data_IF_240667325355
#
_entry.id   IF_240667325355
#
_cell.length_a   1.000
_cell.length_b   1.000
_cell.length_c   1.000
_cell.angle_alpha   90.00
_cell.angle_beta   90.00
_cell.angle_gamma   90.00
#
_symmetry.space_group_name_H-M   'P 1'
#
loop_
_entity.id
_entity.type
_entity.pdbx_description
1 polymer ?
#
# COMPACT_ATOMS: atom_id res chain seq x y z
N UNK A 1 -10.82 11.78 2.81
CA UNK A 1 -9.34 10.99 2.72
C UNK A 1 -8.72 10.95 4.28
N UNK A 2 -7.66 9.98 4.56
CA UNK A 2 -6.95 10.40 5.92
C UNK A 2 -5.83 11.60 5.46
N UNK A 3 -5.82 12.45 6.29
CA UNK A 3 -4.92 13.44 6.16
C UNK A 3 -3.15 13.44 6.76
N UNK A 4 -3.70 13.01 7.80
CA UNK A 4 -2.15 12.74 8.90
C UNK A 4 -2.49 11.52 9.25
N UNK A 5 -1.35 10.48 10.01
CA UNK A 5 -1.62 9.94 11.21
C UNK A 5 -0.25 10.27 12.58
N UNK A 6 -1.11 10.49 13.57
CA UNK A 6 -0.19 11.51 14.59
C UNK A 6 0.01 10.05 15.95
N UNK A 7 1.50 9.49 15.83
CA UNK A 7 1.88 8.45 16.64
C UNK A 7 2.71 9.24 17.80
N UNK A 8 2.51 8.45 19.35
CA UNK A 8 2.61 8.93 20.21
C UNK A 8 3.14 7.53 21.17
N UNK A 9 4.51 7.28 21.55
CA UNK A 9 4.90 6.09 22.00
C UNK A 9 4.63 4.96 21.26
N UNK A 10 4.31 4.30 19.85
CA UNK A 10 4.11 3.75 18.88
C UNK A 10 5.79 3.39 18.20
N UNK A 11 5.80 2.28 19.11
CA UNK A 11 6.89 1.33 18.71
C UNK A 11 8.34 2.49 18.63
N UNK A 12 8.72 2.87 17.19
CA UNK A 12 9.82 3.89 17.10
C UNK A 12 9.32 5.02 17.19
N UNK A 13 8.47 5.13 17.05
CA UNK A 13 7.26 6.25 16.59
C UNK A 13 7.04 6.81 18.17
N UNK A 14 7.96 7.51 18.61
CA UNK A 14 7.36 8.26 20.08
C UNK A 14 6.76 9.33 19.67
N UNK A 15 6.78 10.37 19.35
CA UNK A 15 6.37 11.37 18.23
C UNK A 15 6.73 11.92 17.07
N UNK A 16 5.94 11.30 16.54
CA UNK A 16 5.95 11.26 15.12
C UNK A 16 4.63 11.90 14.44
N UNK A 17 4.56 12.74 13.25
CA UNK A 17 2.97 13.05 12.75
C UNK A 17 3.45 12.08 10.81
N UNK A 18 3.13 11.48 10.47
CA UNK A 18 2.87 10.98 9.03
C UNK A 18 1.88 12.05 8.29
N UNK A 19 2.64 13.04 7.28
CA UNK A 19 1.44 13.53 6.40
C UNK A 19 1.16 12.34 5.58
N UNK A 20 -0.36 12.91 4.99
CA UNK A 20 -0.44 11.86 4.05
C UNK A 20 -1.21 12.22 2.85
N UNK A 21 -1.39 12.10 1.56
CA UNK A 21 -2.00 12.33 0.13
C UNK A 21 -2.80 11.42 -0.53
N UNK A 22 -3.72 12.23 -1.22
CA UNK A 22 -4.22 11.02 -2.20
C UNK A 22 -3.30 9.73 -2.65
N UNK A 23 -1.75 9.77 -2.95
CA UNK A 23 -0.52 8.71 -2.41
C UNK A 23 0.40 9.55 -1.85
N UNK A 24 1.23 8.98 -1.10
CA UNK A 24 2.22 9.03 -0.15
C UNK A 24 3.08 7.47 -0.85
N UNK A 25 4.27 8.16 -0.99
CA UNK A 25 5.28 6.73 -1.68
C UNK A 25 6.39 7.49 0.10
N UNK A 26 6.50 6.37 0.82
CA UNK A 26 7.50 6.97 2.20
C UNK A 26 8.79 5.78 1.96
N UNK A 27 10.02 6.43 1.99
CA UNK A 27 11.30 6.26 1.71
C UNK A 27 11.99 6.34 3.02
N UNK A 28 13.08 5.51 2.83
CA UNK A 28 13.75 5.63 4.56
C UNK A 28 14.81 4.22 4.78
N UNK A 29 15.93 4.68 5.84
CA UNK A 29 16.42 3.17 6.38
C UNK A 29 15.70 1.93 6.91
N UNK A 30 15.68 0.46 6.92
CA UNK A 30 15.38 0.26 7.72
C UNK A 30 14.95 0.13 9.16
N UNK A 31 13.88 -0.25 10.03
CA UNK A 31 13.55 0.56 10.69
C UNK A 31 13.16 1.81 11.44
N UNK A 32 12.88 2.93 10.47
CA UNK A 32 12.42 3.79 10.49
C UNK A 32 11.23 4.25 10.37
N UNK A 33 10.44 2.84 11.13
CA UNK A 33 9.07 2.92 11.12
C UNK A 33 8.01 2.84 9.66
N UNK A 34 8.22 2.96 8.86
CA UNK A 34 7.69 2.33 7.68
C UNK A 34 6.73 1.22 7.89
N UNK A 35 7.53 0.02 7.75
CA UNK A 35 5.76 -0.93 8.43
C UNK A 35 5.06 -1.21 9.82
N UNK A 36 5.59 0.13 10.47
CA UNK A 36 4.72 0.67 11.64
C UNK A 36 3.67 1.33 11.30
N UNK A 37 4.05 2.32 10.26
CA UNK A 37 2.41 2.93 10.00
C UNK A 37 1.12 2.01 9.55
N UNK A 38 1.63 1.02 8.62
CA UNK A 38 0.69 0.35 8.02
C UNK A 38 0.05 -0.54 9.38
N UNK A 39 0.80 -1.52 10.40
CA UNK A 39 0.58 -1.68 11.48
C UNK A 39 -0.31 -0.58 12.37
N UNK A 40 -0.27 0.62 12.23
CA UNK A 40 -1.06 1.69 12.84
C UNK A 40 -2.35 2.01 12.49
N UNK A 41 -2.59 1.82 10.65
CA UNK A 41 -3.82 1.71 10.30
C UNK A 41 -4.28 0.36 10.54
N UNK A 42 -3.73 -0.37 10.74
CA UNK A 42 -4.81 -1.49 10.96
C UNK A 42 -5.20 -1.79 12.87
N UNK A 43 -4.47 -0.95 13.62
CA UNK A 43 -4.65 -0.38 15.03
C UNK A 43 -6.01 0.23 14.52
N UNK A 44 -5.79 1.55 14.08
CA UNK A 44 -7.13 2.25 13.90
C UNK A 44 -8.28 1.68 13.37
N UNK A 45 -8.32 0.76 12.65
CA UNK A 45 -9.13 -0.08 11.73
C UNK A 45 -9.48 -0.96 12.54
N UNK A 46 -9.12 -1.48 14.29
CA UNK A 46 -9.60 -2.25 14.76
C UNK A 46 -9.21 -3.50 15.12
N UNK A 47 -8.25 -3.67 14.03
CA UNK A 47 -7.74 -5.39 13.00
C UNK A 47 -6.45 -5.51 13.99
N UNK A 48 -5.77 -4.73 14.70
CA UNK A 48 -4.20 -5.08 14.95
C UNK A 48 -4.53 -5.10 16.67
N UNK A 49 -4.50 -6.60 16.87
CA UNK A 49 -4.63 -7.56 18.56
C UNK A 49 -3.24 -7.64 19.01
N UNK A 50 -2.47 -6.41 19.55
CA UNK A 50 -1.56 -6.11 19.73
C UNK A 50 -1.38 -5.85 21.57
N UNK A 51 -0.50 -6.54 22.15
CA UNK A 51 -0.39 -6.03 23.82
C UNK A 51 0.40 -4.90 23.70
N UNK A 52 0.39 -4.23 24.75
CA UNK A 52 1.21 -2.63 25.30
C UNK A 52 2.58 -3.04 25.59
N UNK A 53 3.25 -3.87 25.71
CA UNK A 53 4.58 -4.77 25.21
C UNK A 53 4.92 -4.38 24.25
N UNK A 54 4.21 -5.11 23.17
CA UNK A 54 4.82 -5.11 21.71
C UNK A 54 4.96 -4.36 20.93
N UNK A 55 4.19 -2.82 21.60
CA UNK A 55 4.00 -1.37 20.59
C UNK A 55 4.32 -0.51 21.50
N UNK A 56 5.07 -0.72 22.92
CA UNK A 56 5.36 0.81 23.23
C UNK A 56 6.72 0.60 23.21
N UNK A 57 6.70 2.28 22.92
CA UNK A 57 8.39 2.65 22.38
C UNK A 57 9.44 2.10 23.69
N UNK A 58 10.83 1.61 23.21
CA UNK A 58 11.48 1.46 24.20
C UNK A 58 12.13 2.71 24.88
N UNK A 59 12.04 2.15 26.10
CA UNK A 59 12.67 3.56 27.44
C UNK A 59 11.15 4.08 27.70
N UNK A 60 9.69 3.88 27.01
CA UNK A 60 8.64 4.45 27.72
C UNK A 60 7.70 3.72 28.55
N UNK A 61 7.78 2.83 28.82
CA UNK A 61 7.43 2.17 30.24
C UNK A 61 6.47 2.66 30.99
N UNK A 62 5.24 2.57 31.19
CA UNK A 62 4.11 3.60 31.90
C UNK A 62 3.88 4.29 31.29
N UNK A 63 4.22 4.77 29.90
CA UNK A 63 3.11 6.08 28.97
C UNK A 63 1.89 5.12 28.52
N UNK A 64 1.04 6.23 28.29
CA UNK A 64 0.19 5.68 27.36
C UNK A 64 0.63 5.84 25.31
N UNK A 65 0.43 4.61 24.81
CA UNK A 65 0.21 4.57 23.23
C UNK A 65 -0.48 5.24 22.80
N UNK A 66 -0.48 5.89 21.96
CA UNK A 66 -2.22 6.74 20.89
C UNK A 66 -1.39 6.86 19.94
N UNK A 67 -2.39 6.35 19.07
CA UNK A 67 -2.42 6.69 17.49
C UNK A 67 -3.66 7.49 17.16
N UNK A 68 -3.68 8.37 16.24
CA UNK A 68 -4.54 9.17 15.88
C UNK A 68 -4.94 9.89 14.65
N UNK A 69 -5.49 8.93 13.81
CA UNK A 69 -6.00 9.64 12.23
C UNK A 69 -6.63 10.78 12.14
N UNK A 70 -5.99 12.02 11.48
CA UNK A 70 -6.89 13.09 11.14
C UNK A 70 -7.30 13.03 9.93
N UNK A 71 -8.72 14.08 9.14
CA UNK A 71 -9.45 14.13 8.34
C UNK A 71 -10.07 15.58 8.75
N UNK A 72 -9.91 16.41 7.63
CA UNK A 72 -11.05 17.54 7.30
C UNK A 72 -12.64 16.97 7.18
N UNK A 73 -13.42 17.84 7.39
CA UNK A 73 -14.55 18.09 6.68
C UNK A 73 -15.07 19.54 6.87
N UNK A 74 -15.57 20.48 5.88
CA UNK A 74 -16.47 21.89 6.14
C UNK A 74 -15.45 22.47 7.24
N UNK A 75 -14.14 22.59 7.16
CA UNK A 75 -13.72 22.94 8.35
C UNK A 75 -13.33 22.79 9.81
N UNK A 76 -13.75 21.91 9.65
CA UNK A 76 -14.43 20.69 10.96
C UNK A 76 -12.79 19.94 10.99
N UNK A 77 -12.31 19.64 12.08
CA UNK A 77 -11.46 18.17 12.27
C UNK A 77 -12.19 17.24 13.01
N UNK A 78 -12.16 15.71 11.89
CA UNK A 78 -12.57 14.85 13.01
C UNK A 78 -11.50 13.79 12.52
N UNK A 79 -11.41 12.99 13.86
CA UNK A 79 -10.18 11.84 14.00
C UNK A 79 -10.79 10.27 14.63
N UNK A 80 -10.16 9.76 14.16
CA UNK A 80 -10.16 8.27 14.75
C UNK A 80 -8.83 8.11 15.95
N UNK A 81 -8.99 7.68 17.04
CA UNK A 81 -8.08 7.47 17.88
C UNK A 81 -8.54 5.74 18.81
N UNK A 82 -6.76 5.15 18.91
CA UNK A 82 -6.57 4.32 19.48
C UNK A 82 -5.72 4.54 20.57
N UNK A 83 -6.03 3.88 21.83
CA UNK A 83 -4.58 4.24 22.93
C UNK A 83 -4.73 2.66 23.33
N UNK A 84 -3.32 2.39 23.67
CA UNK A 84 -3.09 1.27 24.78
C UNK A 84 -2.51 2.05 26.12
N UNK A 85 -2.68 1.15 27.25
CA UNK A 85 -2.26 1.33 28.87
C UNK A 85 -1.64 0.14 29.21
N UNK A 86 -0.87 0.20 30.05
CA UNK A 86 -0.20 -0.91 30.83
C UNK A 86 -0.99 -2.23 31.19
N UNK A 87 -2.05 -2.02 31.43
CA UNK A 87 -3.07 -2.83 32.09
C UNK A 87 -4.00 -3.40 31.30
N UNK A 88 -4.41 -2.77 29.84
CA UNK A 88 -5.53 -3.34 29.19
C UNK A 88 -5.23 -4.05 27.65
N UNK A 89 -6.02 -5.12 27.77
CA UNK A 89 -5.17 -6.21 26.60
C UNK A 89 -5.95 -6.30 25.62
N UNK A 90 -6.54 -5.04 25.38
CA UNK A 90 -7.39 -4.37 23.85
C UNK A 90 -7.02 -2.90 23.73
N UNK A 91 -7.10 -2.10 22.88
CA UNK A 91 -6.60 -1.14 22.87
C UNK A 91 -7.99 -0.51 23.49
N UNK A 92 -8.21 0.93 24.09
CA UNK A 92 -9.59 1.48 24.18
C UNK A 92 -9.44 2.59 22.87
N UNK A 93 -10.43 2.17 22.23
CA UNK A 93 -10.84 3.20 20.86
C UNK A 93 -11.72 4.29 21.87
N UNK A 94 -11.29 5.48 21.47
CA UNK A 94 -11.92 6.86 21.96
C UNK A 94 -12.28 7.55 20.79
N UNK A 95 -13.70 7.30 20.78
CA UNK A 95 -14.61 7.98 19.42
C UNK A 95 -14.77 9.41 20.47
N UNK A 96 -14.67 10.75 20.55
CA UNK A 96 -15.80 11.82 20.50
C UNK A 96 -16.20 12.03 19.30
N UNK A 97 -16.95 10.63 19.10
CA UNK A 97 -17.85 10.86 17.95
C UNK A 97 -19.13 11.24 18.48
N UNK A 98 -19.32 12.73 18.78
CA UNK A 98 -20.57 13.19 19.42
C UNK A 98 -21.58 13.16 18.64
N UNK A 99 -23.01 12.89 19.22
CA UNK A 99 -23.70 12.75 18.10
C UNK A 99 -24.77 13.95 17.65
N UNK A 100 -24.78 13.42 16.04
CA UNK A 100 -24.98 14.24 15.07
C UNK A 100 -24.75 14.77 13.87
N UNK A 101 -23.53 14.14 13.32
CA UNK A 101 -22.64 14.69 12.53
C UNK A 101 -22.71 13.74 11.41
N UNK A 102 -23.20 14.06 9.91
CA UNK A 102 -22.02 13.75 8.52
C UNK A 102 -21.88 12.35 7.45
N UNK A 103 -22.36 12.12 6.68
CA UNK A 103 -21.89 11.34 5.64
C UNK A 103 -20.41 11.27 5.45
N UNK A 104 -19.31 12.29 5.38
CA UNK A 104 -18.06 12.40 5.90
C UNK A 104 -17.56 11.69 7.26
N UNK A 105 -18.14 11.34 8.27
CA UNK A 105 -18.09 10.56 9.25
C UNK A 105 -18.02 9.07 8.39
N UNK A 106 -19.43 8.69 8.47
CA UNK A 106 -19.33 7.53 7.93
C UNK A 106 -17.86 6.39 6.78
N UNK A 107 -17.93 7.74 6.00
CA UNK A 107 -16.53 7.53 4.85
C UNK A 107 -15.48 7.37 5.69
N UNK A 108 -14.98 8.46 6.07
CA UNK A 108 -13.54 8.28 7.16
C UNK A 108 -13.93 6.87 7.55
N UNK A 109 -14.66 5.82 8.71
CA UNK A 109 -14.61 5.02 9.25
C UNK A 109 -14.69 3.87 8.48
N UNK A 110 -15.52 3.67 7.24
CA UNK A 110 -15.95 2.64 6.14
C UNK A 110 -14.03 2.42 5.69
N UNK A 111 -13.59 3.68 5.22
CA UNK A 111 -11.93 4.01 4.51
C UNK A 111 -10.94 3.18 5.63
N UNK A 112 -11.12 3.28 7.14
CA UNK A 112 -10.11 2.57 7.78
C UNK A 112 -10.59 1.07 8.03
N UNK A 113 -12.03 0.83 8.46
CA UNK A 113 -12.48 -0.48 7.86
C UNK A 113 -11.98 -1.41 6.61
N UNK A 114 -12.32 -0.84 5.93
CA UNK A 114 -12.55 -1.41 4.17
C UNK A 114 -10.63 -1.38 4.20
N UNK A 115 -9.92 -0.79 4.62
CA UNK A 115 -8.38 -0.45 4.11
C UNK A 115 -8.11 -1.92 3.62
N UNK A 116 -7.23 -2.27 2.54
CA UNK A 116 -6.46 -3.32 2.69
C UNK A 116 -4.67 -3.31 2.69
N UNK A 117 -3.75 -4.50 3.15
CA UNK A 117 -2.62 -4.12 2.82
C UNK A 117 -1.93 -4.76 2.03
N UNK A 118 -1.03 -4.72 1.43
CA UNK A 118 -0.48 -5.75 0.50
C UNK A 118 0.87 -5.90 0.84
N UNK A 119 1.92 -6.89 1.22
CA UNK A 119 3.12 -6.69 1.44
C UNK A 119 3.23 -8.45 0.73
N UNK A 120 2.91 -8.24 -1.22
CA UNK A 120 2.72 -9.34 -1.61
C UNK A 120 4.20 -10.39 -1.92
N UNK A 121 3.89 -11.34 -2.08
CA UNK A 121 4.70 -12.91 -2.16
C UNK A 121 4.03 -13.76 -3.21
N UNK A 122 4.96 -13.78 -3.81
CA UNK A 122 4.91 -14.80 -5.27
C UNK A 122 4.43 -16.24 -4.77
N UNK A 123 4.61 -16.97 -3.85
CA UNK A 123 4.66 -18.28 -3.51
C UNK A 123 3.02 -18.30 -3.35
N UNK A 124 2.84 -17.09 -2.31
CA UNK A 124 0.82 -16.83 -1.86
C UNK A 124 -0.25 -16.77 -3.06
N UNK A 125 0.71 -16.08 -4.07
CA UNK A 125 -0.32 -15.41 -5.42
C UNK A 125 -0.06 -16.72 -6.57
N UNK A 126 0.81 -17.26 -6.73
CA UNK A 126 0.80 -18.68 -7.49
C UNK A 126 -0.26 -19.63 -6.36
N UNK A 127 -0.87 -19.49 -5.62
CA UNK A 127 -1.50 -20.57 -5.16
C UNK A 127 -2.71 -20.66 -5.55
N UNK A 128 -3.33 -22.34 -5.77
CA UNK A 128 -4.60 -22.71 -5.77
C UNK A 128 -5.31 -22.06 -4.75
N UNK A 129 -6.86 -21.96 -4.98
CA UNK A 129 -7.86 -21.26 -4.11
C UNK A 129 -8.86 -22.41 -4.00
N UNK A 130 -9.12 -22.40 -2.79
CA UNK A 130 -10.66 -22.90 -2.67
C UNK A 130 -12.17 -22.06 -2.70
N UNK A 131 -13.01 -22.05 -3.61
CA UNK A 131 -13.57 -21.68 -4.00
C UNK A 131 -14.70 -21.09 -3.21
N UNK A 132 -15.62 -20.04 -3.09
CA UNK A 132 -16.22 -19.45 -2.18
C UNK A 132 -17.00 -18.08 -2.69
N UNK A 133 -18.16 -17.98 -1.91
CA UNK A 133 -18.71 -16.67 -3.00
C UNK A 133 -18.25 -15.36 -2.40
N UNK A 134 -17.81 -15.10 -1.88
CA UNK A 134 -16.68 -14.12 -0.92
C UNK A 134 -15.18 -14.09 -1.42
N UNK A 135 -14.92 -14.01 -2.36
CA UNK A 135 -13.27 -13.93 -2.35
C UNK A 135 -12.57 -13.14 -3.13
N UNK A 136 -11.75 -12.57 -2.32
CA UNK A 136 -10.85 -10.94 -2.03
C UNK A 136 -9.71 -11.45 -2.30
N UNK A 137 -8.73 -10.29 -3.07
CA UNK A 137 -7.34 -10.46 -3.00
C UNK A 137 -6.29 -10.25 -1.51
N UNK A 138 -6.08 -11.59 -0.91
CA UNK A 138 -5.31 -11.40 0.85
C UNK A 138 -4.16 -10.61 0.56
N UNK A 139 -3.55 -10.28 1.77
CA UNK A 139 -2.44 -9.28 2.03
C UNK A 139 -1.54 -9.84 1.24
N UNK A 140 -0.73 -11.11 1.19
CA UNK A 140 0.32 -11.72 0.78
C UNK A 140 0.18 -12.01 -0.85
N UNK A 141 -1.13 -11.33 -1.58
CA UNK A 141 -1.58 -11.71 -2.81
C UNK A 141 -2.77 -13.01 -3.01
N UNK A 142 -2.45 -13.82 -2.23
CA UNK A 142 -3.37 -15.15 -2.25
C UNK A 142 -4.64 -14.97 -2.67
N UNK A 143 -5.58 -16.29 -2.95
CA UNK A 143 -6.57 -15.84 -3.62
C UNK A 143 -6.60 -15.24 -5.12
N UNK A 144 -5.84 -14.60 -5.80
CA UNK A 144 -5.99 -14.05 -6.72
C UNK A 144 -6.33 -14.76 -8.01
N UNK A 145 -6.74 -16.38 -8.50
CA UNK A 145 -7.30 -16.92 -9.25
C UNK A 145 -8.37 -16.89 -8.59
N UNK A 146 -9.12 -16.51 -7.93
CA UNK A 146 -10.30 -16.61 -7.63
C UNK A 146 -10.98 -15.38 -7.85
N UNK A 147 -10.13 -13.76 -7.60
CA UNK A 147 -10.46 -12.79 -8.19
C UNK A 147 -10.77 -12.92 -9.34
N UNK A 148 -9.63 -13.18 -10.39
CA UNK A 148 -9.52 -12.78 -11.66
C UNK A 148 -10.40 -13.74 -12.58
N UNK A 149 -10.55 -15.20 -11.49
CA UNK A 149 -11.83 -16.01 -12.06
C UNK A 149 -12.97 -15.09 -11.65
N UNK A 150 -13.74 -14.66 -10.97
CA UNK A 150 -15.28 -13.64 -10.52
C UNK A 150 -15.10 -12.71 -12.26
N UNK A 151 -13.49 -11.84 -11.50
CA UNK A 151 -13.54 -10.43 -13.08
C UNK A 151 -13.60 -10.87 -14.21
N UNK A 152 -13.37 -11.80 -14.65
CA UNK A 152 -13.96 -12.75 -15.73
C UNK A 152 -15.43 -13.08 -16.10
N UNK A 153 -15.95 -13.14 -15.10
CA UNK A 153 -17.62 -13.77 -15.04
C UNK A 153 -18.50 -12.74 -15.03
N UNK A 154 -18.09 -11.56 -13.69
CA UNK A 154 -19.03 -10.72 -13.60
C UNK A 154 -18.67 -9.25 -14.30
N UNK A 155 -17.51 -9.13 -15.29
CA UNK A 155 -17.31 -7.74 -15.41
C UNK A 155 -15.92 -7.81 -16.67
N UNK A 156 -16.71 -9.31 -17.59
CA UNK A 156 -15.33 -9.39 -18.70
C UNK A 156 -14.38 -8.43 -19.39
N UNK A 157 -15.25 -7.24 -19.73
CA UNK A 157 -14.84 -6.46 -20.25
C UNK A 157 -13.44 -5.66 -19.51
N UNK A 158 -13.57 -5.42 -18.72
CA UNK A 158 -12.25 -5.11 -17.52
C UNK A 158 -11.48 -6.38 -17.53
N UNK A 159 -11.85 -7.52 -17.51
CA UNK A 159 -10.60 -8.67 -17.23
C UNK A 159 -10.84 -8.49 -18.85
N UNK A 160 -11.01 -8.04 -19.99
CA UNK A 160 -10.36 -7.84 -21.57
C UNK A 160 -9.31 -7.01 -21.46
N UNK A 161 -9.74 -5.77 -20.94
CA UNK A 161 -8.65 -4.77 -20.65
C UNK A 161 -8.05 -5.30 -20.05
N UNK A 162 -7.76 -5.68 -18.80
CA UNK A 162 -6.39 -6.61 -18.15
C UNK A 162 -5.83 -7.15 -19.10
N UNK A 163 -6.13 -8.14 -19.56
CA UNK A 163 -5.27 -8.85 -20.72
C UNK A 163 -4.38 -8.12 -21.91
N UNK A 164 -5.33 -7.14 -22.13
CA UNK A 164 -4.85 -5.98 -23.33
C UNK A 164 -3.48 -5.89 -22.81
N UNK A 165 -3.78 -5.08 -20.94
CA UNK A 165 -2.64 -4.44 -20.33
C UNK A 165 -1.46 -5.14 -19.84
N UNK A 166 -1.93 -6.60 -19.84
CA UNK A 166 -1.04 -7.42 -19.19
C UNK A 166 0.11 -7.84 -20.27
N UNK A 167 -0.64 -8.05 -21.42
CA UNK A 167 0.53 -8.46 -22.93
C UNK A 167 0.80 -6.71 -23.41
N UNK A 168 1.02 -5.77 -22.56
CA UNK A 168 1.65 -4.54 -22.67
C UNK A 168 2.66 -5.16 -22.05
N UNK A 169 3.03 -5.29 -21.06
CA UNK A 169 3.52 -5.64 -19.84
C UNK A 169 4.56 -6.39 -20.33
N UNK A 170 3.88 -7.76 -20.25
CA UNK A 170 4.93 -9.02 -20.50
C UNK A 170 4.60 -9.06 -22.06
N UNK A 171 4.91 -8.88 -23.19
CA UNK A 171 4.96 -9.12 -24.40
C UNK A 171 4.85 -10.76 -24.60
N UNK A 172 5.83 -11.74 -24.10
CA UNK A 172 5.68 -12.90 -24.11
C UNK A 172 3.74 -13.93 -23.86
N UNK A 173 3.47 -12.86 -23.09
CA UNK A 173 1.45 -13.59 -22.09
C UNK A 173 0.80 -12.84 -23.25
N UNK A 174 -0.20 -13.47 -23.41
CA UNK A 174 -1.62 -12.96 -24.11
C UNK A 174 -2.76 -12.86 -23.43
N UNK A 175 -3.00 -14.06 -22.57
CA UNK A 175 -4.27 -14.47 -21.74
C UNK A 175 -4.03 -15.27 -20.34
N UNK A 176 -4.91 -14.64 -19.38
CA UNK A 176 -5.07 -15.03 -18.05
C UNK A 176 -5.73 -16.24 -18.34
N UNK A 177 -5.61 -17.36 -18.07
CA UNK A 177 -6.32 -18.60 -17.85
C UNK A 177 -6.70 -19.29 -16.68
N UNK A 178 -7.82 -20.13 -16.28
CA UNK A 178 -7.67 -20.95 -14.93
C UNK A 178 -8.01 -22.45 -15.34
N UNK A 179 -7.20 -22.89 -14.32
CA UNK A 179 -7.61 -24.90 -14.27
C UNK A 179 -8.14 -25.09 -13.18
N UNK A 180 -8.60 -26.28 -12.88
CA UNK A 180 -9.35 -26.62 -11.89
C UNK A 180 -8.58 -27.80 -11.07
N UNK A 181 -7.59 -27.97 -10.35
CA UNK A 181 -6.98 -28.92 -9.59
C UNK A 181 -7.25 -29.81 -9.22
N UNK A 182 -8.42 -29.46 -8.76
CA UNK A 182 -9.00 -30.49 -7.41
C UNK A 182 -10.64 -30.00 -7.40
N UNK A 183 -11.51 -30.70 -7.42
CA UNK A 183 -12.96 -30.49 -7.38
C UNK A 183 -13.04 -29.03 -6.47
N UNK A 184 -13.92 -27.86 -6.43
CA UNK A 184 -13.88 -26.53 -5.41
C UNK A 184 -12.85 -26.06 -5.36
N UNK A 185 -11.70 -25.90 -6.26
CA UNK A 185 -10.12 -25.18 -6.58
C UNK A 185 -10.26 -24.55 -7.09
N UNK A 186 -9.50 -23.80 -7.51
CA UNK A 186 -9.10 -22.89 -8.67
C UNK A 186 -7.68 -22.04 -9.20
N UNK A 187 -6.72 -22.56 -10.15
CA UNK A 187 -5.78 -22.23 -10.28
C UNK A 187 -5.33 -21.19 -11.73
N UNK A 188 -4.42 -20.21 -11.59
CA UNK A 188 -3.98 -19.57 -12.59
C UNK A 188 -3.17 -20.65 -13.75
N UNK A 189 -3.23 -19.82 -14.96
CA UNK A 189 -2.01 -19.59 -16.31
C UNK A 189 -1.84 -18.74 -16.95
N UNK A 190 -0.96 -18.62 -17.11
CA UNK A 190 -0.61 -17.37 -17.77
C UNK A 190 -0.75 -18.56 -19.52
N UNK A 191 -1.00 -17.78 -20.66
CA UNK A 191 -1.29 -18.19 -22.18
C UNK A 191 0.13 -17.54 -22.68
N UNK A 192 1.09 -18.21 -23.23
CA UNK A 192 1.96 -18.04 -24.23
C UNK A 192 1.97 -17.07 -25.49
N UNK A 193 1.77 -15.76 -25.99
CA UNK A 193 1.49 -15.51 -27.52
C UNK A 193 2.00 -16.12 -28.26
N UNK A 194 3.10 -16.71 -28.17
CA UNK A 194 3.84 -17.29 -29.00
C UNK A 194 3.61 -19.01 -28.69
N UNK A 195 3.40 -20.08 -29.72
CA UNK A 195 2.70 -21.43 -29.71
C UNK A 195 1.51 -21.59 -28.61
N UNK A 196 1.20 -20.81 -27.75
CA UNK A 196 -0.25 -20.78 -27.15
C UNK A 196 0.22 -22.15 -26.06
N UNK A 197 1.62 -22.23 -25.57
CA UNK A 197 1.50 -23.15 -24.41
C UNK A 197 1.37 -22.47 -22.91
N UNK A 198 0.84 -23.25 -21.74
CA UNK A 198 0.19 -22.87 -20.80
C UNK A 198 0.81 -23.06 -19.89
N UNK A 199 1.60 -21.29 -19.04
CA UNK A 199 2.42 -22.20 -18.19
C UNK A 199 1.55 -21.55 -16.86
N UNK A 200 1.43 -22.62 -15.45
CA UNK A 200 0.93 -22.36 -13.87
C UNK A 200 1.87 -21.17 -13.82
N UNK A 201 0.89 -21.01 -12.57
CA UNK A 201 1.40 -19.97 -11.73
C UNK A 201 2.41 -19.70 -10.60
N UNK A 202 2.58 -21.38 -10.50
CA UNK A 202 3.86 -21.98 -9.99
C UNK A 202 5.28 -21.83 -10.66
N UNK A 203 5.17 -21.73 -11.90
CA UNK A 203 6.23 -21.94 -12.87
C UNK A 203 6.45 -20.57 -13.71
N UNK A 204 6.12 -19.38 -13.23
CA UNK A 204 6.21 -17.86 -13.56
C UNK A 204 7.12 -17.17 -12.59
N UNK A 205 7.43 -15.99 -13.35
CA UNK A 205 8.95 -15.72 -12.66
C UNK A 205 8.05 -14.59 -11.09
N UNK A 206 8.88 -14.28 -10.58
CA UNK A 206 7.92 -13.71 -9.00
C UNK A 206 7.82 -12.07 -9.82
N UNK A 207 8.50 -11.62 -10.06
CA UNK A 207 8.03 -10.17 -10.85
C UNK A 207 6.74 -10.31 -11.63
N UNK A 208 6.76 -11.66 -12.55
CA UNK A 208 5.05 -11.43 -13.24
C UNK A 208 4.14 -11.66 -12.18
N UNK A 209 4.24 -12.47 -11.62
CA UNK A 209 3.10 -12.35 -10.21
C UNK A 209 2.75 -11.12 -9.47
N UNK A 210 3.90 -10.61 -9.15
CA UNK A 210 3.46 -9.40 -7.97
C UNK A 210 2.87 -8.37 -9.15
N UNK A 211 3.18 -8.02 -10.69
CA UNK A 211 3.13 -7.31 -11.71
C UNK A 211 1.10 -7.85 -12.28
N UNK A 212 1.36 -8.80 -12.08
CA UNK A 212 -0.34 -9.07 -12.41
C UNK A 212 -0.88 -9.10 -10.93
N UNK A 213 -1.01 -9.41 -9.71
CA UNK A 213 -1.37 -9.17 -8.47
C UNK A 213 -1.68 -7.07 -8.78
N UNK A 214 -1.14 -6.52 -8.88
CA UNK A 214 -1.14 -4.85 -8.83
C UNK A 214 -2.03 -4.61 -10.03
N UNK A 215 -1.82 -5.34 -10.99
CA UNK A 215 -2.89 -5.04 -12.28
C UNK A 215 -4.11 -5.45 -11.98
N UNK A 216 -4.22 -6.37 -11.65
CA UNK A 216 -5.73 -7.20 -11.10
C UNK A 216 -6.35 -6.13 -10.13
N UNK A 217 -5.63 -5.41 -9.04
CA UNK A 217 -5.69 -4.10 -7.87
C UNK A 217 -6.67 -2.94 -8.62
N UNK A 218 -5.73 -3.07 -9.90
CA UNK A 218 -6.06 -1.33 -10.57
C UNK A 218 -6.89 -1.51 -11.39
N UNK A 219 -7.88 -3.23 -11.67
CA UNK A 219 -8.75 -3.27 -12.58
C UNK A 219 -9.94 -3.71 -11.74
N UNK A 220 -9.97 -3.76 -10.73
CA UNK A 220 -11.15 -4.04 -9.40
C UNK A 220 -12.39 -3.12 -10.04
N UNK A 221 -13.14 -3.70 -10.14
CA UNK A 221 -14.54 -2.76 -10.04
C UNK A 221 -14.87 -2.40 -9.05
N UNK A 222 -14.55 -2.48 -7.78
CA UNK A 222 -14.79 -2.06 -6.06
C UNK A 222 -13.28 -1.93 -5.66
N UNK A 223 -12.44 -1.22 -5.72
CA UNK A 223 -11.37 -1.42 -5.13
C UNK A 223 -11.48 -1.57 -3.77
N UNK A 224 -10.32 -1.45 -2.59
CA UNK A 224 -10.71 -0.84 -1.35
C UNK A 224 -10.26 0.51 -1.63
N UNK A 225 -11.38 1.52 -0.27
CA UNK A 225 -11.16 2.97 -0.65
C UNK A 225 -9.52 3.28 0.00
N UNK A 226 -8.68 2.46 0.99
CA UNK A 226 -7.14 3.02 1.08
C UNK A 226 -6.61 1.84 1.08
N UNK A 227 -5.80 2.08 0.50
CA UNK A 227 -4.55 0.44 0.04
C UNK A 227 -3.16 0.91 0.34
N UNK A 228 -2.25 0.54 1.52
CA UNK A 228 -1.14 0.13 1.79
C UNK A 228 -0.20 -1.22 0.80
N UNK A 229 0.50 -0.42 0.52
CA UNK A 229 2.04 -1.69 -0.47
C UNK A 229 3.26 -1.47 0.85
N UNK A 230 3.61 -2.77 0.76
CA UNK A 230 4.74 -2.47 1.15
C UNK A 230 5.50 -3.32 -0.27
N UNK A 231 6.46 -1.93 -0.25
CA UNK A 231 7.98 -2.60 -1.22
C UNK A 231 6.54 -3.18 -2.72
N UNK A 232 6.53 -2.45 -3.35
CA UNK A 232 5.69 -2.88 -4.48
C UNK A 232 5.98 -2.98 -5.61
N UNK A 233 7.40 -2.60 -5.52
CA UNK A 233 8.69 -2.95 -6.10
C UNK A 233 9.25 -3.91 -5.96
N UNK A 234 9.76 -4.41 -5.21
CA UNK A 234 10.54 -5.90 -5.30
C UNK A 234 10.11 -6.88 -6.22
N UNK A 235 11.46 -7.24 -6.12
CA UNK A 235 10.97 -8.38 -7.37
C UNK A 235 10.67 -8.50 -9.06
N UNK A 236 10.96 -7.15 -9.07
CA UNK A 236 10.32 -6.20 -10.93
C UNK A 236 11.60 -5.80 -11.19
N UNK A 237 11.72 -6.50 -12.69
CA UNK A 237 12.93 -6.07 -13.64
C UNK A 237 12.44 -4.21 -13.54
N UNK A 238 13.83 -3.67 -14.12
CA UNK A 238 13.43 -2.18 -13.92
C UNK A 238 12.37 -1.28 -14.68
N UNK A 239 12.06 -2.50 -16.39
CA UNK A 239 11.02 -1.81 -17.20
C UNK A 239 9.98 -1.93 -17.30
N UNK A 240 9.78 -2.75 -15.72
CA UNK A 240 8.31 -2.59 -15.51
C UNK A 240 7.92 -1.80 -14.61
N UNK A 241 8.94 -1.16 -13.60
CA UNK A 241 7.95 0.17 -12.37
C UNK A 241 7.31 1.02 -13.01
N UNK A 242 8.13 1.44 -13.87
CA UNK A 242 6.58 2.52 -14.63
C UNK A 242 4.86 1.60 -14.57
N UNK A 243 4.93 0.62 -15.54
CA UNK A 243 3.73 -0.05 -15.41
C UNK A 243 3.32 0.10 -14.09
N UNK A 244 4.00 -0.20 -13.13
CA UNK A 244 3.18 -0.75 -12.13
C UNK A 244 3.23 -0.02 -11.34
N UNK A 245 3.77 1.18 -11.00
CA UNK A 245 3.50 2.90 -10.79
C UNK A 245 2.42 3.42 -11.28
N UNK A 246 2.16 3.51 -12.84
CA UNK A 246 0.97 3.57 -13.02
C UNK A 246 -0.11 3.05 -13.11
N UNK A 247 -0.31 1.60 -13.03
CA UNK A 247 -1.49 1.02 -12.21
C UNK A 247 -1.74 0.82 -10.76
N UNK A 248 -0.70 1.95 -10.21
CA UNK A 248 -1.21 2.06 -8.80
C UNK A 248 -1.74 3.42 -8.82
N UNK A 249 -1.38 4.40 -9.53
CA UNK A 249 -1.84 6.07 -9.80
C UNK A 249 -3.06 5.73 -10.80
N UNK A 250 -3.56 4.50 -11.33
CA UNK A 250 -4.26 4.23 -11.59
C UNK A 250 -5.64 4.48 -10.61
N UNK A 251 -5.16 3.48 -9.45
CA UNK A 251 -6.08 3.08 -8.21
C UNK A 251 -6.06 4.99 -7.65
N UNK A 252 -5.16 5.62 -7.45
CA UNK A 252 -5.12 7.13 -6.65
C UNK A 252 -6.05 8.03 -7.48
N UNK A 253 -5.62 8.29 -8.71
CA UNK A 253 -6.42 9.25 -9.90
C UNK A 253 -6.92 8.36 -11.13
N UNK A 254 -7.98 7.96 -10.41
CA UNK A 254 -8.56 7.53 -11.73
C UNK A 254 -9.10 8.71 -12.91
N UNK A 255 -9.33 9.57 -12.81
CA UNK A 255 -10.07 10.49 -13.73
C UNK A 255 -8.68 10.51 -14.88
N UNK A 256 -7.31 11.06 -14.17
CA UNK A 256 -5.89 10.50 -15.15
C UNK A 256 -6.13 9.52 -15.80
N UNK A 257 -6.73 8.57 -15.58
CA UNK A 257 -6.98 7.44 -16.75
C UNK A 257 -8.15 6.93 -17.42
N UNK A 258 -9.25 8.08 -17.19
CA UNK A 258 -10.36 7.85 -17.78
C UNK A 258 -11.56 7.56 -17.06
N UNK A 259 -11.09 6.48 -15.60
CA UNK A 259 -12.37 5.91 -15.24
C UNK A 259 -13.69 7.40 -13.73
N UNK A 260 -14.09 6.51 -14.08
CA UNK A 260 -15.73 7.02 -13.40
C UNK A 260 -15.56 6.73 -12.12
N UNK A 261 -14.63 6.65 -10.86
CA UNK A 261 -14.91 5.93 -9.92
C UNK A 261 -14.07 6.71 -8.76
N UNK A 262 -14.86 6.36 -7.63
CA UNK A 262 -13.47 7.17 -6.41
C UNK A 262 -12.43 6.91 -6.09
N UNK A 263 -11.63 7.88 -6.04
CA UNK A 263 -9.92 7.99 -5.92
C UNK A 263 -9.64 6.81 -4.66
N UNK A 264 -9.16 6.09 -4.60
CA UNK A 264 -8.32 5.02 -3.61
C UNK A 264 -6.93 5.87 -3.08
N UNK A 265 -7.29 6.02 -2.06
CA UNK A 265 -5.86 6.53 -1.28
C UNK A 265 -4.63 5.39 -0.96
N UNK A 266 -3.68 5.61 -1.39
CA UNK A 266 -2.57 4.69 -1.96
C UNK A 266 -1.30 5.65 -0.37
N UNK A 267 -0.67 4.27 0.03
CA UNK A 267 0.26 4.14 0.67
C UNK A 267 1.24 3.42 0.41
N UNK A 268 2.46 3.65 -0.14
CA UNK A 268 3.26 3.02 -0.30
C UNK A 268 4.82 2.83 -0.16
N UNK A 269 5.59 2.05 0.28
CA UNK A 269 6.85 2.20 0.86
C UNK A 269 7.81 1.68 -0.09
N UNK A 270 9.14 2.22 -0.40
CA UNK A 270 10.21 1.54 -1.32
C UNK A 270 11.40 1.95 -0.79
N UNK A 271 12.20 0.98 -1.01
CA UNK A 271 13.89 0.82 -0.92
C UNK A 271 14.50 1.42 -2.48
N UNK A 272 13.87 1.52 -3.51
CA UNK A 272 14.29 1.38 -4.55
C UNK A 272 14.82 2.59 -5.90
N UNK A 273 15.86 3.00 -5.41
CA UNK A 273 15.65 4.28 -6.15
C UNK A 273 15.32 4.47 -7.81
N UNK A 274 15.16 3.54 -8.06
CA UNK A 274 14.96 3.25 -9.72
C UNK A 274 13.35 3.65 -9.40
N UNK A 275 12.37 3.06 -8.58
CA UNK A 275 11.11 3.10 -8.58
C UNK A 275 11.08 4.92 -7.89
N UNK A 276 11.65 5.21 -6.77
CA UNK A 276 11.71 6.70 -6.19
C UNK A 276 11.35 7.79 -7.40
N UNK A 277 12.52 7.15 -8.66
CA UNK A 277 12.89 8.05 -9.60
C UNK A 277 11.63 8.64 -10.66
N UNK A 278 10.37 7.57 -10.41
CA UNK A 278 9.55 7.95 -11.45
C UNK A 278 8.51 8.97 -10.68
N UNK A 279 8.65 9.36 -9.00
CA UNK A 279 8.35 10.17 -8.61
C UNK A 279 8.84 11.95 -8.12
N UNK A 280 10.22 11.81 -9.54
CA UNK A 280 10.75 13.24 -8.90
C UNK A 280 9.77 14.77 -9.40
N UNK A 281 9.12 14.17 -10.33
CA UNK A 281 8.14 15.26 -10.85
C UNK A 281 6.75 15.76 -9.47
N UNK A 282 6.65 14.79 -8.61
CA UNK A 282 5.66 14.65 -7.45
C UNK A 282 6.02 14.58 -6.48
N UNK A 283 7.22 15.33 -5.80
CA UNK A 283 7.73 15.57 -4.61
C UNK A 283 6.48 15.45 -3.08
N UNK A 284 5.99 16.08 -3.50
CA UNK A 284 4.36 16.35 -2.48
C UNK A 284 4.39 15.00 -1.97
N UNK A 285 4.08 13.90 -2.84
CA UNK A 285 3.87 12.36 -2.75
C UNK A 285 4.78 11.70 -1.71
N UNK A 286 6.16 12.28 -1.56
CA UNK A 286 7.46 11.72 -1.43
C UNK A 286 7.21 12.00 0.43
N UNK A 287 7.22 11.40 1.29
CA UNK A 287 8.01 11.53 2.28
C UNK A 287 9.40 10.44 3.27
N UNK A 288 10.07 11.26 3.47
CA UNK A 288 10.84 10.79 3.88
C UNK A 288 11.07 10.22 5.44
N UNK A 289 10.95 9.44 5.68
CA UNK A 289 11.38 8.70 6.86
C UNK A 289 12.60 8.49 7.75
N UNK A 290 13.05 9.31 8.67
CA UNK A 290 14.37 9.61 9.09
C UNK A 290 14.39 8.44 10.81
N UNK A 291 15.67 7.94 10.75
CA UNK A 291 15.84 7.11 12.30
C UNK A 291 17.01 7.82 12.84
N UNK A 292 16.76 8.62 14.36
CA UNK A 292 17.41 9.08 14.77
C UNK A 292 17.68 8.26 16.28
N UNK A 293 18.49 7.38 16.38
CA UNK A 293 18.63 6.82 17.42
C UNK A 293 17.56 5.52 17.82
N UNK A 294 16.59 6.10 18.46
CA UNK A 294 15.25 4.92 18.78
C UNK A 294 14.05 5.88 18.44
N UNK A 295 14.06 6.32 17.98
CA UNK A 295 13.13 7.88 16.94
C UNK A 295 13.32 7.71 16.06
N UNK A 296 11.89 7.97 15.55
CA UNK A 296 11.82 8.23 13.72
C UNK A 296 10.76 9.35 13.80
N UNK A 297 11.31 9.74 12.70
CA UNK A 297 10.48 11.48 11.84
C UNK A 297 9.92 11.20 10.60
N UNK A 298 9.02 12.05 10.37
CA UNK A 298 8.73 12.27 8.67
C UNK A 298 8.55 13.33 8.36
N UNK A 299 8.69 13.74 6.88
CA UNK A 299 8.97 14.84 6.51
C UNK A 299 8.81 14.62 5.16
N UNK A 300 8.05 15.79 4.60
CA UNK A 300 7.29 15.71 2.99
C UNK A 300 8.61 16.11 2.26
N UNK A 301 8.91 15.75 1.47
CA UNK A 301 10.00 15.92 0.11
C UNK A 301 10.20 17.06 0.08
N UNK A 302 9.08 17.69 -0.52
CA UNK A 302 8.40 19.17 -1.25
C UNK A 302 8.37 20.06 0.46
N UNK A 303 8.79 19.57 1.39
CA UNK A 303 8.72 20.72 2.04
C UNK A 303 10.03 21.23 1.98
N UNK A 304 10.71 20.83 1.57
CA UNK A 304 12.15 21.55 1.56
C UNK A 304 12.75 22.66 0.97
N UNK A 305 13.10 23.31 1.64
CA UNK A 305 13.51 24.89 0.89
C UNK A 305 14.60 24.47 -0.38
N UNK A 306 15.55 23.39 -0.34
CA UNK A 306 16.93 23.23 -1.08
C UNK A 306 16.40 22.28 -1.73
N UNK A 307 15.69 21.96 -1.51
CA UNK A 307 15.42 20.87 -3.07
C UNK A 307 15.52 20.84 -4.44
N UNK A 308 15.18 22.46 -5.01
CA UNK A 308 15.66 22.28 -6.38
C UNK A 308 16.64 22.48 -6.65
N UNK A 309 17.70 23.25 -5.78
CA UNK A 309 19.11 23.33 -6.03
C UNK A 309 19.90 21.73 -5.95
N UNK A 310 19.51 20.60 -4.62
CA UNK A 310 19.55 19.64 -4.11
C UNK A 310 19.45 18.66 -5.80
N UNK A 311 18.15 19.11 -6.34
CA UNK A 311 18.08 17.94 -7.38
C UNK A 311 19.03 18.22 -8.48
N UNK A 312 19.04 19.67 -8.79
CA UNK A 312 19.04 19.71 -10.26
C UNK A 312 19.01 18.90 -11.31
N UNK A 313 19.96 18.47 -12.09
CA UNK A 313 19.25 17.24 -13.56
C UNK A 313 19.63 16.47 -12.57
N UNK A 314 20.16 15.64 -11.70
CA UNK A 314 20.35 14.50 -10.97
C UNK A 314 19.08 14.00 -10.88
N UNK A 315 18.81 12.57 -11.07
CA UNK A 315 18.26 11.17 -10.32
C UNK A 315 17.66 11.54 -8.90
N UNK A 316 16.20 11.65 -8.75
CA UNK A 316 16.04 11.65 -7.51
C UNK A 316 16.55 10.80 -6.41
N UNK A 317 16.35 9.71 -7.14
CA UNK A 317 17.22 8.32 -6.55
C UNK A 317 18.64 7.94 -5.91
N UNK A 318 19.40 8.84 -6.86
CA UNK A 318 20.72 9.13 -7.23
C UNK A 318 21.04 10.79 -5.60
N UNK A 319 20.56 11.26 -5.36
CA UNK A 319 19.95 12.14 -4.76
C UNK A 319 19.73 11.32 -3.26
N UNK A 320 18.95 10.82 -3.59
CA UNK A 320 18.22 10.24 -1.79
C UNK A 320 19.49 9.00 -1.60
N UNK A 321 20.03 8.29 -2.54
CA UNK A 321 21.18 7.10 -1.94
C UNK A 321 22.56 7.76 -1.71
N UNK A 322 22.87 8.92 -2.33
CA UNK A 322 23.86 9.96 -1.50
C UNK A 322 23.90 10.54 -0.32
N UNK A 323 22.56 10.54 0.10
CA UNK A 323 22.18 10.92 1.84
C UNK A 323 21.62 11.98 2.09
N UNK A 324 21.92 13.03 1.11
CA UNK A 324 21.61 14.56 0.93
C UNK A 324 20.94 14.58 1.08
N UNK A 325 18.97 13.89 0.62
CA UNK A 325 18.15 13.44 0.81
C UNK A 325 17.52 13.63 2.45
N UNK A 326 19.03 12.84 3.31
CA UNK A 326 17.99 11.75 4.49
C UNK A 326 17.15 10.98 4.22
N UNK A 327 17.22 9.71 5.45
CA UNK A 327 16.20 8.67 5.05
C UNK A 327 17.40 7.92 4.38
N UNK A 328 18.59 7.68 5.25
CA UNK A 328 19.26 6.50 4.79
C UNK A 328 20.09 6.15 6.06
N UNK A 329 20.85 5.24 5.72
CA UNK A 329 20.99 4.54 7.27
C UNK A 329 22.45 5.64 7.58
N UNK A 330 22.63 5.66 8.52
CA UNK A 330 23.68 6.49 9.61
C UNK A 330 24.88 5.71 9.20
N UNK A 331 25.79 6.04 8.38
CA UNK A 331 27.10 5.17 8.09
C UNK A 331 27.10 3.99 8.29
N UNK A 332 28.10 3.85 6.77
CA UNK A 332 29.25 2.59 6.40
C UNK A 332 30.21 3.70 6.64
#
# INVERSE_FOLDING_TARGET
>A
MIESIEFKNFKVLRNATLPLGKFTLIVGPNGSGKSTVFRAIDGLAGRYNANYNSIISAGRFGSNSTLKAVCSDTGRCIYAQCSWQQDARIPVSIEELRPGLSEQRRKFAMCLNASRQYALNPHAIAAHVSLRPEVELGSQGNDLAGVLDRLRDSHPEQFDALNRELGKWLPEFDQVLFETPSTGTRALLLRTRSGGHKIKAVDLSEGTLIALAILTLAYLPKPPPLVCFEEPDHGLHPRLLRDVRDAIYRLAYPESFGEKRDPVQVIATTHNPYFLDLFRDHPEEIVIAEKNGLEATFSRLVDRTDLSEILGDANLGEVWYSGVLGGVPAGT
#
